data_IF_991466956008
#
_entry.id   IF_991466956008
#
_cell.length_a   1.000
_cell.length_b   1.000
_cell.length_c   1.000
_cell.angle_alpha   90.00
_cell.angle_beta   90.00
_cell.angle_gamma   90.00
#
_symmetry.space_group_name_H-M   'P 1'
#
loop_
_entity.id
_entity.type
_entity.pdbx_description
1 polymer ?
#
# COMPACT_ATOMS: atom_id res chain seq x y z
N UNK A 1 -28.64 -10.80 29.71
CA UNK A 1 -27.32 -11.09 30.15
C UNK A 1 -26.91 -11.82 29.17
N UNK A 2 -26.29 -10.97 27.88
CA UNK A 2 -26.19 -12.05 26.66
C UNK A 2 -24.47 -11.55 26.64
N UNK A 3 -23.87 -13.11 26.68
CA UNK A 3 -22.58 -13.75 26.84
C UNK A 3 -21.51 -13.33 25.55
N UNK A 4 -20.50 -12.67 26.37
CA UNK A 4 -19.49 -11.60 25.14
C UNK A 4 -18.75 -12.80 24.92
N UNK A 5 -18.87 -13.51 23.38
CA UNK A 5 -18.02 -14.21 22.98
C UNK A 5 -16.45 -13.91 22.73
N UNK A 6 -15.98 -14.09 23.74
CA UNK A 6 -14.32 -13.96 23.71
C UNK A 6 -13.90 -14.69 22.26
N UNK A 7 -13.97 -14.11 21.08
CA UNK A 7 -13.40 -15.42 20.44
C UNK A 7 -12.01 -14.61 20.70
N UNK A 8 -10.88 -15.91 20.50
CA UNK A 8 -9.75 -15.95 20.61
C UNK A 8 -8.86 -14.63 19.42
N UNK A 9 -8.59 -13.72 20.11
CA UNK A 9 -8.10 -12.20 19.12
C UNK A 9 -7.09 -12.45 18.13
N UNK A 10 -6.01 -13.65 18.70
CA UNK A 10 -4.46 -14.32 18.50
C UNK A 10 -4.97 -14.96 16.56
N UNK A 11 -6.40 -15.45 16.72
CA UNK A 11 -6.01 -16.29 15.33
C UNK A 11 -6.90 -15.12 14.22
N UNK A 12 -7.63 -14.13 14.63
CA UNK A 12 -8.30 -13.09 13.83
C UNK A 12 -6.80 -12.50 13.43
N UNK A 13 -6.44 -11.66 14.29
CA UNK A 13 -4.78 -11.29 13.93
C UNK A 13 -4.00 -11.60 12.88
N UNK A 14 -3.82 -13.13 12.85
CA UNK A 14 -3.38 -13.78 12.07
C UNK A 14 -3.81 -13.91 10.52
N UNK A 15 -4.80 -14.39 10.73
CA UNK A 15 -6.09 -14.05 9.01
C UNK A 15 -5.36 -12.63 8.73
N UNK A 16 -5.78 -11.45 9.27
CA UNK A 16 -5.57 -9.91 8.61
C UNK A 16 -3.93 -10.18 7.94
N UNK A 17 -3.17 -10.68 8.72
CA UNK A 17 -1.74 -10.54 7.83
C UNK A 17 -1.34 -10.92 6.71
N UNK A 18 -2.05 -12.54 6.94
CA UNK A 18 -1.52 -12.99 5.70
C UNK A 18 -2.43 -12.98 4.64
N UNK A 19 -3.87 -11.77 4.50
CA UNK A 19 -4.50 -11.56 3.52
C UNK A 19 -3.57 -10.26 3.23
N UNK A 20 -2.99 -9.17 3.99
CA UNK A 20 -2.43 -8.17 3.65
C UNK A 20 -0.82 -8.42 2.96
N UNK A 21 -0.56 -9.81 3.02
CA UNK A 21 0.83 -9.94 2.64
C UNK A 21 0.45 -10.67 0.92
N UNK A 22 -0.71 -11.71 1.08
CA UNK A 22 -1.13 -12.04 -0.46
C UNK A 22 -1.25 -10.38 -0.81
N UNK A 23 -2.08 -9.40 -0.79
CA UNK A 23 -2.58 -7.92 -0.85
C UNK A 23 -1.27 -7.46 -1.58
N UNK A 24 0.17 -7.94 -0.93
CA UNK A 24 1.55 -6.91 -1.36
C UNK A 24 1.77 -7.86 -2.60
N UNK A 25 1.96 -8.97 -2.41
CA UNK A 25 2.36 -10.12 -3.15
C UNK A 25 1.72 -9.55 -4.64
N UNK A 26 0.07 -9.56 -4.81
CA UNK A 26 -0.76 -9.34 -5.67
C UNK A 26 -0.65 -8.08 -6.46
N UNK A 27 -0.38 -7.14 -5.74
CA UNK A 27 -0.22 -5.60 -5.52
C UNK A 27 1.15 -5.31 -6.07
N UNK A 28 2.10 -6.26 -6.12
CA UNK A 28 3.16 -5.90 -7.09
C UNK A 28 3.59 -6.80 -8.12
N UNK A 29 2.99 -7.83 -8.39
CA UNK A 29 3.07 -8.61 -9.82
C UNK A 29 2.14 -7.50 -10.85
N UNK A 30 0.95 -7.43 -10.10
CA UNK A 30 0.10 -7.27 -11.49
C UNK A 30 0.04 -5.68 -12.03
N UNK A 31 0.43 -4.90 -11.55
CA UNK A 31 1.30 -3.32 -11.65
C UNK A 31 2.33 -3.55 -12.92
N UNK A 32 2.95 -4.23 -12.06
CA UNK A 32 4.57 -4.69 -13.13
C UNK A 32 4.37 -5.59 -14.21
N UNK A 33 3.60 -6.17 -14.52
CA UNK A 33 2.77 -7.27 -15.34
C UNK A 33 2.69 -6.27 -16.32
N UNK A 34 1.62 -5.29 -16.36
CA UNK A 34 1.48 -4.30 -17.31
C UNK A 34 2.57 -3.05 -17.81
N UNK A 35 3.21 -2.65 -16.77
CA UNK A 35 4.25 -1.71 -17.05
C UNK A 35 5.43 -2.38 -17.80
N UNK A 36 5.67 -3.45 -17.67
CA UNK A 36 6.52 -4.58 -18.46
C UNK A 36 6.48 -4.76 -20.11
N UNK A 37 5.20 -4.59 -20.19
CA UNK A 37 4.55 -4.60 -22.04
C UNK A 37 5.00 -3.23 -22.52
N UNK A 38 5.19 -2.53 -22.13
CA UNK A 38 5.83 -1.30 -22.87
C UNK A 38 7.02 -0.58 -21.77
N UNK A 39 8.66 -1.16 -21.97
CA UNK A 39 9.49 -0.72 -21.25
C UNK A 39 9.94 0.72 -21.64
N UNK A 40 9.89 1.09 -22.49
CA UNK A 40 10.49 2.70 -23.26
C UNK A 40 9.40 3.78 -22.44
N UNK A 41 8.37 3.10 -22.51
CA UNK A 41 7.36 4.50 -20.97
C UNK A 41 8.47 4.27 -19.40
N UNK A 42 9.00 3.20 -19.16
CA UNK A 42 9.59 3.12 -17.49
C UNK A 42 10.61 3.77 -17.91
N UNK A 43 11.78 4.61 -19.12
CA UNK A 43 12.88 4.83 -18.92
C UNK A 43 12.57 6.62 -19.07
N UNK A 44 11.33 6.96 -19.48
CA UNK A 44 11.03 8.33 -19.99
C UNK A 44 9.86 9.16 -18.85
N UNK A 45 10.01 9.78 -17.62
CA UNK A 45 8.80 9.90 -16.81
C UNK A 45 8.06 10.96 -17.67
N UNK A 46 8.50 11.47 -18.84
CA UNK A 46 7.26 12.38 -19.68
C UNK A 46 6.73 11.68 -20.18
N UNK A 47 6.90 10.46 -20.98
CA UNK A 47 6.32 9.79 -22.02
C UNK A 47 5.00 8.75 -20.99
N UNK A 48 5.88 8.35 -19.87
CA UNK A 48 5.26 7.75 -18.57
C UNK A 48 3.45 8.38 -18.16
N UNK A 49 3.83 9.74 -17.80
CA UNK A 49 2.79 10.49 -17.56
C UNK A 49 1.75 10.80 -18.74
N UNK A 50 2.67 11.03 -20.23
CA UNK A 50 1.61 11.13 -21.16
C UNK A 50 0.81 10.05 -21.37
N UNK A 51 1.37 8.68 -21.45
CA UNK A 51 0.55 7.31 -21.20
C UNK A 51 -0.43 7.26 -20.16
N UNK A 52 -0.34 7.67 -19.00
CA UNK A 52 -0.97 7.43 -17.93
C UNK A 52 -2.28 8.78 -17.81
N UNK A 53 -2.51 9.34 -18.18
CA UNK A 53 -3.27 10.57 -19.32
C UNK A 53 -3.70 10.20 -20.93
N UNK A 54 -3.77 9.20 -21.39
CA UNK A 54 -3.97 9.15 -22.69
C UNK A 54 -5.14 9.22 -23.39
N UNK A 55 -6.10 8.56 -22.50
CA UNK A 55 -7.43 8.55 -22.17
C UNK A 55 -7.98 9.00 -21.12
N UNK A 56 -9.77 9.37 -21.18
CA UNK A 56 -10.29 10.01 -20.32
C UNK A 56 -10.40 8.51 -18.99
N UNK A 57 -9.84 7.46 -19.34
CA UNK A 57 -10.67 6.25 -18.30
C UNK A 57 -9.24 6.21 -17.48
N UNK A 58 -8.10 6.27 -18.28
CA UNK A 58 -6.63 5.98 -17.76
C UNK A 58 -6.00 7.38 -16.89
N UNK A 59 -6.81 8.58 -17.18
CA UNK A 59 -6.85 9.90 -16.76
C UNK A 59 -7.54 9.63 -15.26
N UNK A 60 -8.56 8.90 -15.20
CA UNK A 60 -9.78 9.02 -14.28
C UNK A 60 -9.31 7.94 -13.45
N UNK A 61 -8.24 6.73 -13.72
CA UNK A 61 -7.67 6.02 -13.06
C UNK A 61 -6.81 6.17 -11.89
N UNK A 62 -5.65 7.03 -12.87
CA UNK A 62 -4.14 8.04 -12.65
C UNK A 62 -4.33 9.10 -11.27
N UNK A 63 -5.57 9.20 -11.52
CA UNK A 63 -5.61 10.72 -10.81
C UNK A 63 -6.69 10.09 -9.14
N UNK A 64 -7.47 8.99 -9.21
CA UNK A 64 -7.80 7.93 -7.97
C UNK A 64 -6.56 7.62 -7.42
N UNK A 65 -5.72 7.03 -8.31
CA UNK A 65 -4.52 6.97 -7.57
C UNK A 65 -3.43 7.55 -6.66
N UNK A 66 -3.27 8.54 -7.38
CA UNK A 66 -2.65 9.95 -7.36
C UNK A 66 -3.15 10.45 -5.80
N UNK A 67 -4.35 10.69 -5.52
CA UNK A 67 -5.31 11.08 -4.31
C UNK A 67 -5.04 10.42 -3.43
N UNK A 68 -5.29 8.84 -3.86
CA UNK A 68 -5.72 7.57 -2.88
C UNK A 68 -3.96 7.90 -2.18
N UNK A 69 -3.13 8.22 -3.16
CA UNK A 69 -1.01 8.04 -2.94
C UNK A 69 -0.84 9.07 -1.58
N UNK A 70 -1.49 10.42 -2.09
CA UNK A 70 -1.29 11.38 -0.87
C UNK A 70 -2.40 11.13 0.19
N UNK A 71 -3.27 10.85 0.44
CA UNK A 71 -4.30 10.03 1.23
C UNK A 71 -3.64 8.80 2.19
N UNK A 72 -2.59 7.68 1.39
CA UNK A 72 -1.85 7.04 2.11
C UNK A 72 -0.58 7.58 2.82
N UNK A 73 -0.01 8.68 2.59
CA UNK A 73 1.20 8.94 2.42
C UNK A 73 1.01 9.96 4.38
N UNK A 74 -0.36 10.51 4.50
CA UNK A 74 -0.64 11.36 5.37
C UNK A 74 -1.13 10.23 6.56
N UNK A 75 -1.75 8.71 6.27
CA UNK A 75 -2.32 8.07 7.04
C UNK A 75 -1.03 7.50 7.97
N UNK A 76 0.68 7.26 6.82
CA UNK A 76 1.20 6.51 7.25
C UNK A 76 2.00 7.80 7.85
N UNK A 77 1.77 8.90 7.82
CA UNK A 77 2.34 10.11 8.85
C UNK A 77 1.99 9.79 10.17
N UNK A 78 1.06 9.70 10.02
CA UNK A 78 -0.06 10.10 11.60
C UNK A 78 0.10 8.16 12.08
N UNK A 79 0.32 7.45 11.42
CA UNK A 79 0.17 6.26 12.37
C UNK A 79 1.94 5.96 12.58
N UNK A 80 2.92 6.03 12.31
CA UNK A 80 4.02 6.29 12.58
C UNK A 80 4.37 6.56 13.77
N UNK A 81 3.68 7.87 14.21
CA UNK A 81 3.99 9.17 15.30
C UNK A 81 3.08 8.28 16.42
N UNK A 82 2.27 7.98 15.74
CA UNK A 82 1.12 6.71 16.99
C UNK A 82 1.54 5.82 17.81
N UNK A 83 2.33 5.21 16.77
CA UNK A 83 3.04 4.01 17.31
C UNK A 83 4.81 4.07 17.74
N UNK A 84 5.21 5.08 17.46
CA UNK A 84 6.37 5.49 18.47
C UNK A 84 7.37 5.06 17.14
N UNK A 85 7.33 4.49 16.07
CA UNK A 85 8.09 4.44 14.85
C UNK A 85 8.91 5.92 14.37
N UNK A 86 10.31 5.68 14.15
CA UNK A 86 10.97 6.48 13.53
C UNK A 86 10.52 6.92 12.17
N UNK A 87 10.22 8.18 11.68
CA UNK A 87 9.55 8.88 10.78
C UNK A 87 10.42 8.44 9.19
N UNK A 88 11.79 8.04 9.95
CA UNK A 88 12.77 8.05 8.57
C UNK A 88 11.68 6.77 7.91
N UNK A 89 11.11 5.78 8.62
CA UNK A 89 10.19 4.69 7.63
C UNK A 89 9.37 4.99 6.74
N UNK A 90 9.48 6.63 6.75
CA UNK A 90 8.19 7.10 5.42
C UNK A 90 8.88 6.94 4.16
N UNK A 91 9.98 7.07 4.21
CA UNK A 91 10.75 7.20 2.96
C UNK A 91 10.92 5.87 2.46
N UNK A 92 11.02 4.76 3.52
CA UNK A 92 10.71 3.01 2.73
C UNK A 92 8.98 3.09 1.68
N UNK A 93 7.94 3.45 2.40
CA UNK A 93 7.01 3.75 1.78
C UNK A 93 6.53 4.72 0.52
N UNK A 94 7.62 5.56 0.92
CA UNK A 94 7.49 6.67 -0.49
C UNK A 94 8.22 5.49 -1.43
N UNK A 95 9.22 5.21 -1.35
CA UNK A 95 10.15 4.51 -2.32
C UNK A 95 9.31 3.14 -3.05
N UNK A 96 8.45 2.55 -1.99
CA UNK A 96 7.57 1.61 -2.25
C UNK A 96 6.43 1.91 -3.40
N UNK A 97 6.17 2.87 -3.08
CA UNK A 97 5.04 3.93 -3.78
C UNK A 97 5.19 3.82 -5.02
N UNK A 98 7.04 4.84 -5.35
CA UNK A 98 7.10 5.61 -6.51
C UNK A 98 7.76 4.05 -7.61
N UNK A 99 8.23 2.76 -6.77
CA UNK A 99 9.41 2.28 -7.16
C UNK A 99 8.48 0.71 -7.66
N UNK A 100 6.89 0.49 -7.10
CA UNK A 100 6.90 -0.69 -6.94
C UNK A 100 5.29 -0.33 -7.34
N UNK A 101 4.12 0.73 -6.86
CA UNK A 101 3.14 0.63 -6.28
C UNK A 101 2.18 0.90 -5.42
N UNK A 102 1.44 2.11 -5.07
CA UNK A 102 0.17 1.84 -3.87
C UNK A 102 -0.17 0.62 -3.48
N UNK A 103 -0.49 -0.45 -4.69
CA UNK A 103 -1.34 -1.44 -4.54
C UNK A 103 -0.08 -2.62 -3.40
N UNK A 104 0.82 -2.21 -3.75
CA UNK A 104 2.23 -3.23 -2.72
C UNK A 104 2.62 -2.36 -1.48
N UNK A 105 2.72 -1.02 -1.56
CA UNK A 105 3.16 -0.59 -0.41
C UNK A 105 1.76 0.11 0.88
N UNK A 106 0.83 -0.22 0.11
CA UNK A 106 -0.36 0.48 1.59
C UNK A 106 -0.61 -1.28 2.20
N UNK A 107 -0.66 -2.43 1.50
CA UNK A 107 -1.27 -3.43 2.41
C UNK A 107 0.06 -4.33 2.86
N UNK A 108 1.60 -3.82 2.53
CA UNK A 108 3.08 -4.08 2.99
C UNK A 108 2.96 -3.01 4.47
N UNK A 109 2.88 -1.96 4.48
CA UNK A 109 2.59 -0.40 5.65
C UNK A 109 1.53 -1.70 6.63
N UNK A 110 0.46 -2.13 6.21
CA UNK A 110 -1.05 -2.81 7.05
C UNK A 110 -0.35 -3.97 7.58
N UNK A 111 0.26 -4.23 7.00
CA UNK A 111 1.09 -5.93 7.68
C UNK A 111 1.92 -5.41 8.80
N UNK A 112 2.58 -4.65 8.60
CA UNK A 112 3.80 -4.20 9.62
C UNK A 112 3.00 -3.13 11.11
N UNK A 113 1.81 -2.56 10.28
CA UNK A 113 1.34 -2.07 11.59
C UNK A 113 0.78 -3.15 12.47
N UNK A 114 -0.07 -4.37 12.06
CA UNK A 114 -0.89 -5.13 12.50
C UNK A 114 0.75 -5.92 13.45
N UNK A 115 1.53 -6.38 13.13
CA UNK A 115 2.35 -6.90 13.65
C UNK A 115 3.22 -5.93 14.99
N UNK A 116 3.03 -4.38 14.88
CA UNK A 116 3.29 -3.94 15.99
C UNK A 116 2.12 -3.81 17.08
N UNK A 117 0.91 -3.36 16.67
CA UNK A 117 -0.27 -3.84 17.76
C UNK A 117 -0.21 -5.18 17.83
N UNK A 118 0.43 -5.93 17.54
CA UNK A 118 0.18 -7.26 18.67
C UNK A 118 1.42 -7.33 19.71
N UNK A 119 2.67 -6.67 19.20
CA UNK A 119 3.63 -6.68 19.89
C UNK A 119 3.74 -6.14 21.34
N UNK A 120 2.52 -5.20 21.26
CA UNK A 120 2.30 -3.74 22.46
C UNK A 120 1.01 -4.49 23.13
N UNK A 121 0.46 -5.60 22.74
CA UNK A 121 -0.91 -5.87 23.78
C UNK A 121 0.21 -7.13 24.49
#
# INVERSE_FOLDING_TARGET
>A
MLKATNLPTTHVFSGIKVLYLILTIAGSIAPWFWLLQDPSALLSPSFFLHQAFANNIAAGLTTDLLISAIAFFWFVWIELNRLNIPRAWIILYIGLTFGVGLSCSLPFFLYRREQLLERTV
#
